data_IF_136574272737
#
_entry.id   IF_136574272737
#
_cell.length_a   1.000
_cell.length_b   1.000
_cell.length_c   1.000
_cell.angle_alpha   90.00
_cell.angle_beta   90.00
_cell.angle_gamma   90.00
#
_symmetry.space_group_name_H-M   'P 1'
#
loop_
_entity.id
_entity.type
_entity.pdbx_description
1 polymer ?
#
# COMPACT_ATOMS: atom_id res chain seq x y z
N UNK A 1 23.36 -3.21 -13.45
CA UNK A 1 23.33 -4.77 -12.08
C UNK A 1 21.78 -5.01 -11.93
N UNK A 2 21.70 -5.98 -12.40
CA UNK A 2 19.99 -6.68 -12.07
C UNK A 2 19.48 -6.40 -11.36
N UNK A 3 18.62 -6.37 -10.54
CA UNK A 3 17.64 -5.89 -9.15
C UNK A 3 16.74 -6.96 -9.51
N UNK A 4 17.06 -8.15 -8.27
CA UNK A 4 16.07 -9.12 -8.26
C UNK A 4 14.73 -9.06 -7.13
N UNK A 5 13.63 -8.02 -7.67
CA UNK A 5 12.49 -8.08 -6.69
C UNK A 5 11.53 -9.31 -6.78
N UNK A 6 11.47 -9.32 -5.79
CA UNK A 6 10.43 -10.67 -4.82
C UNK A 6 9.31 -10.40 -4.22
N UNK A 7 7.69 -9.64 -4.58
CA UNK A 7 6.91 -9.38 -4.49
C UNK A 7 6.32 -10.79 -3.62
N UNK A 8 5.77 -10.37 -2.41
CA UNK A 8 5.08 -12.02 -1.89
C UNK A 8 3.75 -11.11 -1.59
N UNK A 9 2.74 -11.56 -2.30
CA UNK A 9 0.95 -11.02 -2.13
C UNK A 9 0.15 -11.47 -0.76
N UNK A 10 0.77 -10.58 0.02
CA UNK A 10 -0.54 -9.78 0.16
C UNK A 10 -0.82 -8.67 -0.38
N UNK A 11 -2.00 -8.60 -1.40
CA UNK A 11 -2.38 -7.60 -2.72
C UNK A 11 -2.83 -6.16 -1.76
N UNK A 12 -1.83 -4.76 -2.67
CA UNK A 12 -2.20 -3.77 -3.49
C UNK A 12 -0.93 -2.83 -3.81
N UNK A 13 -1.28 -2.44 -4.84
CA UNK A 13 -0.08 -1.10 -5.32
C UNK A 13 0.37 -0.22 -4.63
N UNK A 14 1.38 0.01 -4.06
CA UNK A 14 2.00 1.70 -3.95
C UNK A 14 2.40 2.02 -5.53
N UNK A 15 2.17 3.09 -6.52
CA UNK A 15 2.53 3.70 -7.07
C UNK A 15 3.35 4.87 -6.51
N UNK A 16 4.54 4.91 -5.65
CA UNK A 16 5.23 6.07 -6.22
C UNK A 16 6.60 5.51 -5.29
N UNK A 17 7.48 4.57 -5.70
CA UNK A 17 9.01 5.32 -5.60
C UNK A 17 9.99 5.68 -6.75
N UNK A 18 9.91 7.16 -7.44
CA UNK A 18 10.37 7.60 -8.14
C UNK A 18 11.86 8.85 -7.83
N UNK A 19 12.74 8.82 -8.38
CA UNK A 19 14.18 9.29 -7.42
C UNK A 19 14.68 8.83 -6.26
N UNK A 20 15.63 7.87 -6.52
CA UNK A 20 16.99 7.43 -6.40
C UNK A 20 17.67 5.80 -6.81
N UNK A 21 17.34 5.62 -7.80
CA UNK A 21 18.41 4.83 -8.33
C UNK A 21 18.39 4.10 -9.64
N UNK A 22 19.20 4.74 -10.33
CA UNK A 22 19.31 3.77 -11.95
C UNK A 22 19.02 2.56 -11.90
N UNK A 23 17.70 1.94 -12.59
CA UNK A 23 17.34 0.24 -12.23
C UNK A 23 17.15 0.04 -11.37
N UNK A 24 15.48 -0.55 -10.94
CA UNK A 24 15.11 -1.23 -9.97
C UNK A 24 13.87 -1.71 -10.26
N UNK A 25 13.70 -2.93 -10.61
CA UNK A 25 12.98 -4.21 -11.06
C UNK A 25 12.77 -5.49 -10.92
N UNK A 26 11.85 -6.39 -11.11
CA UNK A 26 11.06 -7.88 -11.18
C UNK A 26 9.78 -8.38 -10.08
N UNK A 27 9.03 -9.21 -10.51
CA UNK A 27 8.88 -10.89 -10.16
C UNK A 27 7.91 -10.41 -8.68
N UNK A 28 6.63 -10.81 -8.97
CA UNK A 28 5.08 -10.98 -7.85
C UNK A 28 5.30 -12.58 -7.68
N UNK A 29 5.59 -13.20 -6.14
CA UNK A 29 5.19 -13.81 -5.92
C UNK A 29 3.73 -13.62 -4.46
N UNK A 30 3.11 -15.43 -4.10
CA UNK A 30 2.09 -15.37 -3.50
C UNK A 30 2.13 -15.99 -2.45
N UNK A 31 1.90 -15.78 -0.95
CA UNK A 31 2.00 -16.39 -0.03
C UNK A 31 0.57 -17.09 0.41
N UNK A 32 0.02 -17.74 0.81
CA UNK A 32 -1.40 -18.28 0.86
C UNK A 32 -0.99 -17.57 2.57
N UNK A 33 -1.99 -17.30 3.43
CA UNK A 33 -2.55 -16.90 4.77
C UNK A 33 -3.37 -17.18 5.40
N UNK A 34 -3.25 -18.30 6.41
CA UNK A 34 -4.25 -18.57 6.76
C UNK A 34 -4.84 -18.07 8.18
N UNK A 35 -4.70 -16.76 8.37
CA UNK A 35 -5.53 -16.33 9.55
C UNK A 35 -6.80 -15.74 8.92
N UNK A 36 -7.99 -16.27 10.44
CA UNK A 36 -8.59 -15.51 10.32
C UNK A 36 -9.24 -14.52 9.61
N UNK A 37 -10.87 -14.41 8.89
CA UNK A 37 -10.93 -13.06 7.92
C UNK A 37 -11.37 -11.99 9.56
N UNK A 38 -10.02 -10.94 8.97
CA UNK A 38 -10.89 -9.66 9.49
C UNK A 38 -11.76 -8.39 8.58
N UNK A 39 -13.18 -8.51 8.87
CA UNK A 39 -13.83 -7.43 7.78
C UNK A 39 -13.28 -6.22 7.76
N UNK A 40 -12.82 -5.81 6.52
CA UNK A 40 -12.88 -4.31 6.32
C UNK A 40 -12.86 -3.62 4.98
N UNK A 41 -13.66 -2.65 4.96
CA UNK A 41 -14.34 -1.84 3.66
C UNK A 41 -13.01 -1.61 2.52
N UNK A 42 -13.31 -2.26 1.44
CA UNK A 42 -12.07 -1.87 0.40
C UNK A 42 -12.94 -1.83 -0.88
N UNK A 43 -14.10 -0.62 -0.93
CA UNK A 43 -14.24 -0.18 -2.37
C UNK A 43 -12.87 0.26 -3.25
N UNK A 44 -13.20 -0.62 -4.29
CA UNK A 44 -12.51 0.12 -5.42
C UNK A 44 -12.55 1.16 -5.65
N UNK A 45 -11.76 2.28 -6.30
CA UNK A 45 -11.61 3.70 -6.49
C UNK A 45 -12.48 3.82 -8.03
N UNK A 46 -12.62 2.45 -8.78
CA UNK A 46 -12.65 2.14 -10.09
C UNK A 46 -14.27 1.98 -10.15
N UNK A 47 -15.09 1.09 -9.36
CA UNK A 47 -16.16 0.94 -9.24
C UNK A 47 -17.60 1.94 -9.55
N UNK A 48 -17.20 2.93 -9.26
CA UNK A 48 -18.25 4.42 -8.60
C UNK A 48 -18.13 5.03 -9.87
N UNK A 49 -17.62 5.13 -11.37
CA UNK A 49 -17.83 6.31 -12.42
C UNK A 49 -18.38 5.76 -13.18
N UNK A 50 -19.66 5.72 -12.94
CA UNK A 50 -20.83 5.14 -14.19
C UNK A 50 -21.28 6.85 -13.85
N UNK A 51 -20.94 7.41 -14.69
CA UNK A 51 -21.34 9.01 -15.38
C UNK A 51 -23.24 8.72 -16.02
N UNK A 52 -23.73 8.98 -15.62
CA UNK A 52 -25.11 8.80 -16.01
C UNK A 52 -25.52 10.24 -16.89
N UNK A 53 -25.77 9.59 -18.22
CA UNK A 53 -25.82 10.87 -18.82
C UNK A 53 -26.66 11.27 -18.90
N UNK A 54 -27.63 11.82 -17.71
CA UNK A 54 -29.27 12.54 -17.96
C UNK A 54 -28.63 13.54 -17.33
N UNK A 55 -27.75 14.31 -16.30
CA UNK A 55 -27.64 15.69 -16.36
C UNK A 55 -28.90 16.07 -14.83
N UNK A 56 -29.36 15.31 -14.07
CA UNK A 56 -30.25 15.51 -13.08
C UNK A 56 -29.37 15.33 -12.10
N UNK A 57 -29.02 16.37 -11.00
CA UNK A 57 -28.73 16.18 -9.23
C UNK A 57 -29.86 15.39 -8.72
N UNK A 58 -30.17 14.03 -8.35
CA UNK A 58 -30.50 13.55 -7.20
C UNK A 58 -29.38 13.63 -6.50
N UNK A 59 -29.82 14.61 -5.21
CA UNK A 59 -28.95 14.43 -4.15
C UNK A 59 -29.04 13.52 -3.04
N UNK A 60 -29.73 12.47 -3.32
CA UNK A 60 -29.30 11.53 -2.41
C UNK A 60 -28.02 10.24 -2.72
N UNK A 61 -27.18 10.40 -1.91
CA UNK A 61 -26.00 9.20 -2.43
C UNK A 61 -27.10 7.59 -2.40
N UNK A 62 -27.09 7.01 -3.63
CA UNK A 62 -27.62 5.43 -3.40
C UNK A 62 -27.33 5.03 -2.33
N UNK A 63 -28.50 4.06 -1.92
CA UNK A 63 -27.92 3.40 -0.31
C UNK A 63 -26.68 2.52 0.14
N UNK A 64 -25.48 2.51 0.32
CA UNK A 64 -24.44 1.87 0.53
C UNK A 64 -24.65 0.94 0.09
N UNK A 65 -23.97 -0.18 -0.23
CA UNK A 65 -24.50 -1.89 -0.28
C UNK A 65 -23.73 -2.19 0.38
N UNK A 66 -24.90 -3.82 1.35
CA UNK A 66 -24.49 -3.81 2.35
C UNK A 66 -22.97 -4.88 2.26
N UNK A 67 -22.47 -4.90 3.68
CA UNK A 67 -21.14 -5.04 3.88
C UNK A 67 -20.80 -6.37 3.51
N UNK A 68 -20.17 -6.80 2.58
CA UNK A 68 -19.43 -7.98 1.76
C UNK A 68 -18.73 -8.63 2.84
N UNK A 69 -18.43 -9.67 3.39
CA UNK A 69 -17.94 -9.90 4.39
C UNK A 69 -16.43 -10.49 3.53
N UNK A 70 -15.60 -10.06 3.62
CA UNK A 70 -14.20 -10.43 3.37
C UNK A 70 -13.97 -12.17 3.82
N UNK A 71 -14.64 -13.11 2.77
CA UNK A 71 -14.39 -14.55 3.12
C UNK A 71 -12.85 -14.50 2.33
N UNK A 72 -12.09 -15.39 3.31
CA UNK A 72 -10.39 -15.32 3.21
C UNK A 72 -10.34 -15.79 1.81
N UNK A 73 -8.98 -16.00 1.17
CA UNK A 73 -8.38 -16.69 0.20
C UNK A 73 -10.09 -17.87 -0.63
N UNK A 74 -9.95 -17.70 -1.85
CA UNK A 74 -11.11 -18.50 -2.45
C UNK A 74 -10.70 -18.76 -3.95
N UNK A 75 -10.34 -19.84 -4.23
CA UNK A 75 -9.82 -20.39 -5.31
C UNK A 75 -10.78 -20.60 -6.19
N UNK A 76 -12.07 -20.84 -6.10
CA UNK A 76 -13.08 -20.64 -6.96
C UNK A 76 -13.89 -18.94 -7.42
N UNK A 77 -13.51 -18.40 -6.54
CA UNK A 77 -13.45 -16.73 -7.32
C UNK A 77 -12.75 -16.42 -7.80
N UNK A 78 -13.44 -16.74 -9.42
CA UNK A 78 -11.90 -16.07 -10.67
C UNK A 78 -12.88 -15.10 -10.78
N UNK A 79 -11.48 -14.16 -11.25
CA UNK A 79 -11.55 -13.27 -12.13
C UNK A 79 -12.96 -13.07 -13.76
N UNK A 80 -13.59 -12.39 -14.05
CA UNK A 80 -14.14 -12.59 -15.35
C UNK A 80 -13.28 -12.35 -16.32
N UNK A 81 -13.10 -12.67 -17.66
CA UNK A 81 -11.94 -12.59 -18.69
C UNK A 81 -11.61 -11.02 -18.61
N UNK A 82 -12.72 -10.30 -19.14
CA UNK A 82 -12.72 -8.28 -19.85
C UNK A 82 -12.19 -7.97 -18.22
N UNK A 83 -12.43 -8.14 -17.08
CA UNK A 83 -11.88 -8.05 -15.70
C UNK A 83 -10.38 -8.32 -15.86
N UNK A 84 -9.97 -9.33 -16.15
CA UNK A 84 -8.60 -9.34 -16.00
C UNK A 84 -7.52 -8.87 -17.00
N UNK A 85 -8.72 -8.66 -18.48
CA UNK A 85 -7.50 -7.95 -19.58
C UNK A 85 -7.75 -6.43 -19.31
N UNK A 86 -8.58 -6.01 -18.40
CA UNK A 86 -8.45 -4.63 -18.21
C UNK A 86 -7.37 -4.29 -17.13
N UNK A 87 -7.22 -5.63 -16.10
CA UNK A 87 -6.17 -5.10 -14.97
C UNK A 87 -4.97 -5.04 -15.86
N UNK A 88 -4.89 -6.27 -16.55
CA UNK A 88 -3.33 -6.87 -17.72
C UNK A 88 -2.97 -5.16 -18.59
N UNK A 89 -3.86 -3.97 -18.85
CA UNK A 89 -3.59 -3.37 -19.94
C UNK A 89 -3.28 -2.21 -18.80
N UNK A 90 -4.30 -2.13 -17.75
CA UNK A 90 -3.60 -1.15 -16.99
C UNK A 90 -1.90 -1.56 -15.85
N UNK A 91 -2.28 -2.67 -16.17
CA UNK A 91 -0.39 -2.62 -15.35
C UNK A 91 0.82 -3.19 -16.30
N UNK A 92 0.31 -3.11 -17.64
CA UNK A 92 0.87 -2.89 -18.92
C UNK A 92 1.56 -1.19 -18.74
N UNK A 93 0.31 -0.39 -18.85
CA UNK A 93 0.30 1.08 -18.58
C UNK A 93 1.49 0.94 -17.25
N UNK A 94 1.21 0.58 -15.84
CA UNK A 94 1.86 0.80 -14.77
C UNK A 94 3.35 0.90 -15.20
N UNK A 95 4.15 -0.54 -15.87
CA UNK A 95 5.52 -0.92 -15.94
C UNK A 95 6.13 -0.10 -17.57
N UNK A 96 5.54 0.89 -18.51
CA UNK A 96 5.93 1.84 -18.84
C UNK A 96 6.11 3.01 -17.79
N UNK A 97 5.23 3.86 -17.11
CA UNK A 97 5.26 4.35 -16.03
C UNK A 97 6.17 3.78 -15.01
N UNK A 98 6.85 2.97 -14.87
CA UNK A 98 7.62 2.03 -13.77
C UNK A 98 9.57 2.84 -14.62
N UNK A 99 9.13 2.72 -15.86
CA UNK A 99 10.66 2.33 -16.74
C UNK A 99 10.87 3.85 -17.09
N UNK A 100 9.58 5.21 -17.30
CA UNK A 100 10.02 6.37 -17.62
C UNK A 100 10.75 6.97 -16.85
N UNK A 101 11.46 8.39 -17.50
CA UNK A 101 11.48 9.52 -16.22
C UNK A 101 10.46 10.15 -15.03
N UNK A 102 10.85 10.61 -14.42
CA UNK A 102 9.73 11.01 -13.31
C UNK A 102 8.87 12.06 -13.98
N UNK A 103 9.56 13.03 -15.58
CA UNK A 103 8.97 14.31 -15.96
C UNK A 103 7.92 13.26 -16.67
N UNK A 104 8.26 12.14 -17.78
CA UNK A 104 7.60 11.36 -18.34
C UNK A 104 6.12 11.17 -17.53
N UNK A 105 7.08 9.98 -16.54
CA UNK A 105 5.73 9.27 -16.02
C UNK A 105 4.99 10.11 -15.34
N UNK A 106 4.80 11.45 -14.73
CA UNK A 106 4.23 12.54 -14.42
C UNK A 106 3.32 12.92 -15.67
N UNK A 107 3.90 13.36 -16.80
CA UNK A 107 2.81 13.73 -17.77
C UNK A 107 1.84 12.95 -18.17
N UNK A 108 2.31 11.30 -18.17
CA UNK A 108 1.35 10.25 -18.64
C UNK A 108 0.72 9.54 -18.30
N UNK A 109 -0.16 10.78 -16.55
CA UNK A 109 -1.24 10.25 -15.90
C UNK A 109 -2.42 11.14 -16.67
N UNK A 110 -3.36 9.97 -16.86
CA UNK A 110 -4.51 10.72 -17.04
C UNK A 110 -5.13 11.32 -16.25
N UNK A 111 -6.54 12.47 -16.93
CA UNK A 111 -7.84 13.14 -16.04
C UNK A 111 -8.25 11.90 -15.14
N UNK A 112 -8.99 12.38 -14.05
CA UNK A 112 -8.63 13.24 -13.18
C UNK A 112 -7.00 13.05 -12.16
N UNK A 113 -6.53 11.90 -12.73
CA UNK A 113 -5.58 11.76 -11.53
C UNK A 113 -3.38 12.38 -11.77
N UNK A 114 -4.38 13.43 -13.41
CA UNK A 114 -3.07 14.00 -13.72
C UNK A 114 -2.69 15.09 -12.53
N UNK A 115 -1.13 14.49 -12.80
CA UNK A 115 -0.09 15.37 -11.12
C UNK A 115 0.07 16.83 -11.85
N UNK A 116 0.06 17.45 -10.85
CA UNK A 116 0.65 18.73 -10.46
C UNK A 116 1.62 19.07 -9.30
N UNK A 117 2.59 19.59 -9.68
CA UNK A 117 3.16 19.27 -11.19
C UNK A 117 3.47 18.20 -11.44
N UNK A 118 3.36 18.07 -13.11
CA UNK A 118 3.62 17.03 -14.16
C UNK A 118 4.65 16.28 -14.48
N UNK A 119 5.07 15.63 -13.28
CA UNK A 119 6.48 15.50 -12.55
C UNK A 119 5.62 13.58 -11.52
N UNK A 120 6.29 12.96 -11.65
CA UNK A 120 6.17 11.39 -10.71
C UNK A 120 6.57 11.46 -9.23
N UNK A 121 8.32 12.45 -9.54
CA UNK A 121 8.68 13.19 -8.56
C UNK A 121 8.06 13.25 -7.06
N UNK A 122 8.05 12.64 -6.20
CA UNK A 122 7.65 13.47 -5.01
C UNK A 122 7.82 14.75 -4.57
N UNK A 123 6.67 15.10 -4.02
CA UNK A 123 6.36 16.89 -3.66
C UNK A 123 7.52 17.16 -1.98
N UNK A 124 7.38 15.91 -1.32
CA UNK A 124 7.92 15.68 -0.11
C UNK A 124 9.22 16.51 0.07
N UNK A 125 9.33 17.77 1.19
CA UNK A 125 10.49 17.80 1.91
C UNK A 125 10.08 17.93 2.77
N UNK A 126 11.64 17.46 3.98
CA UNK A 126 11.75 16.60 5.16
C UNK A 126 11.54 17.84 6.31
N UNK A 127 11.81 18.99 5.70
CA UNK A 127 11.51 20.13 7.00
C UNK A 127 9.79 20.33 6.77
N UNK A 128 9.32 19.31 5.71
CA UNK A 128 7.41 19.72 6.11
C UNK A 128 6.98 18.57 5.94
N UNK A 129 6.32 18.17 7.58
CA UNK A 129 5.78 16.75 7.93
C UNK A 129 4.11 16.94 7.94
N UNK A 130 3.68 17.96 7.65
CA UNK A 130 1.63 17.67 6.86
C UNK A 130 1.04 17.04 8.25
N UNK A 131 1.34 17.28 9.14
CA UNK A 131 0.53 16.87 10.41
C UNK A 131 0.90 15.15 10.70
N UNK A 132 1.83 14.97 9.87
CA UNK A 132 1.97 13.54 10.30
C UNK A 132 2.93 13.07 11.55
N UNK A 133 2.75 12.22 12.18
CA UNK A 133 3.37 11.90 13.79
C UNK A 133 3.51 10.51 14.03
N UNK A 134 5.00 10.52 14.61
CA UNK A 134 5.21 8.85 14.66
C UNK A 134 4.29 8.62 16.55
N UNK A 135 3.49 7.56 16.18
CA UNK A 135 2.86 7.10 17.36
C UNK A 135 2.96 6.32 17.83
N UNK A 136 2.79 5.61 18.85
CA UNK A 136 3.09 4.57 20.17
C UNK A 136 2.59 3.13 18.84
N UNK A 137 3.75 2.26 19.02
CA UNK A 137 3.45 1.47 17.91
C UNK A 137 4.12 -0.37 18.88
N UNK A 138 3.54 -1.32 18.84
CA UNK A 138 4.47 -2.71 19.35
C UNK A 138 5.19 -3.05 18.61
N UNK A 139 6.81 -3.08 19.02
CA UNK A 139 7.71 -3.07 18.01
C UNK A 139 7.85 -4.49 17.75
N UNK A 140 7.40 -5.20 19.31
CA UNK A 140 7.99 -6.83 19.42
C UNK A 140 6.47 -7.27 18.58
N UNK A 141 5.57 -7.11 18.28
CA UNK A 141 4.08 -7.95 17.63
C UNK A 141 4.29 -7.16 16.80
N UNK A 142 4.46 -5.94 16.53
CA UNK A 142 4.25 -5.46 15.14
C UNK A 142 4.77 -6.11 13.39
N UNK A 143 6.29 -6.50 13.85
CA UNK A 143 7.28 -6.93 13.40
C UNK A 143 7.89 -8.15 13.16
N UNK A 144 7.24 -8.82 14.16
CA UNK A 144 7.74 -10.30 14.41
C UNK A 144 7.42 -11.46 13.17
N UNK A 145 7.89 -11.54 12.51
CA UNK A 145 8.19 -12.32 11.20
C UNK A 145 7.82 -13.79 11.48
N UNK A 146 8.38 -14.32 12.93
CA UNK A 146 8.58 -15.73 12.63
C UNK A 146 7.77 -16.80 12.37
N UNK A 147 8.09 -18.16 12.20
CA UNK A 147 7.13 -18.71 12.17
C UNK A 147 6.38 -19.48 13.04
N UNK A 148 6.94 -19.38 14.39
CA UNK A 148 6.66 -19.55 15.68
C UNK A 148 5.06 -19.79 16.24
N UNK A 149 5.07 -20.80 16.89
CA UNK A 149 3.37 -20.98 17.30
C UNK A 149 2.24 -19.62 18.15
N UNK A 150 2.78 -18.55 18.48
CA UNK A 150 2.33 -17.82 19.43
C UNK A 150 1.05 -17.10 18.71
N UNK A 151 0.48 -16.45 19.46
CA UNK A 151 -0.95 -15.49 18.90
C UNK A 151 -1.01 -15.09 17.64
N UNK A 152 -0.04 -14.35 17.29
CA UNK A 152 0.23 -13.46 16.27
C UNK A 152 1.38 -13.95 15.56
N UNK A 153 1.42 -14.82 14.20
CA UNK A 153 3.07 -15.03 13.67
C UNK A 153 2.48 -14.70 12.10
N UNK A 154 3.31 -13.78 11.28
CA UNK A 154 2.99 -13.67 9.98
C UNK A 154 3.50 -14.79 9.30
N UNK A 155 4.34 -15.91 9.53
CA UNK A 155 4.88 -16.82 8.75
C UNK A 155 5.69 -16.73 7.73
N UNK A 156 6.64 -15.69 7.66
CA UNK A 156 7.18 -14.97 6.36
C UNK A 156 8.77 -15.36 6.84
N UNK A 157 9.15 -15.67 8.31
CA UNK A 157 10.84 -16.28 8.57
C UNK A 157 11.32 -17.00 7.73
N UNK A 158 10.59 -18.30 7.10
CA UNK A 158 10.93 -19.05 5.99
C UNK A 158 11.56 -18.38 4.45
N UNK A 159 10.60 -17.49 4.37
CA UNK A 159 11.12 -16.65 2.96
C UNK A 159 11.71 -14.92 3.10
N UNK A 160 12.00 -14.63 4.18
CA UNK A 160 12.82 -13.51 4.83
C UNK A 160 14.28 -14.18 5.25
N UNK A 161 14.40 -15.34 5.63
CA UNK A 161 15.69 -16.03 5.98
C UNK A 161 15.96 -16.39 4.55
N UNK A 162 15.16 -16.73 3.61
CA UNK A 162 16.16 -17.35 2.24
C UNK A 162 16.65 -16.15 1.43
N UNK A 163 16.62 -14.96 1.33
CA UNK A 163 16.36 -13.77 1.25
C UNK A 163 18.16 -13.11 1.66
N UNK A 164 18.24 -13.77 2.85
CA UNK A 164 18.82 -12.79 4.06
C UNK A 164 18.71 -11.69 4.94
N UNK A 165 16.92 -11.53 4.77
CA UNK A 165 16.81 -10.47 5.42
C UNK A 165 16.37 -10.46 7.00
N UNK A 166 16.13 -9.96 7.80
CA UNK A 166 15.69 -10.31 9.24
C UNK A 166 14.69 -10.09 9.12
N UNK A 167 13.91 -11.24 10.24
CA UNK A 167 12.59 -11.56 10.20
C UNK A 167 11.93 -11.40 11.89
N UNK A 168 12.78 -10.40 12.60
CA UNK A 168 12.72 -10.12 13.61
C UNK A 168 12.75 -8.49 13.88
N UNK A 169 12.23 -7.96 14.79
CA UNK A 169 12.28 -6.38 15.32
C UNK A 169 13.87 -6.31 16.17
N UNK A 170 14.06 -5.17 16.02
CA UNK A 170 15.14 -4.49 16.84
C UNK A 170 15.55 -4.95 18.54
N UNK A 171 14.41 -5.10 18.80
CA UNK A 171 14.07 -5.11 20.53
C UNK A 171 13.91 -6.36 20.58
N UNK A 172 13.66 -7.50 20.02
CA UNK A 172 14.02 -8.86 19.73
C UNK A 172 15.05 -9.56 19.16
N UNK A 173 16.20 -8.97 18.75
CA UNK A 173 17.56 -9.01 18.37
C UNK A 173 17.41 -9.13 17.20
N UNK A 174 16.68 -8.49 15.87
CA UNK A 174 16.28 -8.46 14.59
C UNK A 174 16.76 -7.55 14.22
N UNK A 175 17.11 -7.08 12.73
CA UNK A 175 17.32 -5.80 12.53
C UNK A 175 16.63 -5.01 11.99
N UNK A 176 14.79 -4.86 11.98
CA UNK A 176 13.77 -4.77 11.65
C UNK A 176 13.45 -3.43 13.06
N UNK A 177 13.02 -2.10 12.23
CA UNK A 177 12.70 -1.08 13.25
C UNK A 177 11.10 -0.90 12.96
N UNK A 178 10.16 -1.27 13.47
CA UNK A 178 8.72 -0.58 13.23
C UNK A 178 8.47 0.43 13.91
N UNK A 179 7.35 1.05 12.62
CA UNK A 179 7.03 2.47 12.62
C UNK A 179 5.28 2.59 12.54
N UNK A 180 4.49 3.28 13.44
CA UNK A 180 3.00 3.59 12.96
C UNK A 180 3.08 4.83 12.72
N UNK A 181 2.65 5.59 11.69
CA UNK A 181 3.16 6.50 11.66
C UNK A 181 1.63 7.48 10.84
N UNK A 182 1.01 8.59 11.61
CA UNK A 182 -0.46 8.68 11.86
C UNK A 182 -0.57 10.28 11.47
N UNK A 183 -1.48 10.79 10.51
CA UNK A 183 -1.48 11.84 10.12
C UNK A 183 -3.18 12.73 11.43
N UNK A 184 -2.77 12.39 12.41
CA UNK A 184 -2.92 12.95 13.96
C UNK A 184 -1.74 12.81 15.06
N UNK A 185 -2.30 13.99 15.86
CA UNK A 185 -1.01 13.54 17.10
C UNK A 185 -2.11 12.57 18.12
N UNK A 186 -1.47 11.93 18.53
CA UNK A 186 -2.26 10.96 19.74
C UNK A 186 -1.67 11.62 21.38
N UNK A 187 -1.16 12.41 21.42
CA UNK A 187 -0.96 13.24 22.55
C UNK A 187 -1.96 14.57 22.42
N UNK A 188 -2.62 14.79 21.21
CA UNK A 188 -2.93 16.62 21.39
C UNK A 188 -4.04 16.48 22.32
N UNK A 189 -3.95 17.55 23.37
CA UNK A 189 -4.92 17.48 24.54
C UNK A 189 -5.81 19.19 24.26
N UNK A 190 -6.81 19.14 24.82
CA UNK A 190 -7.51 20.65 25.01
C UNK A 190 -7.29 21.50 26.06
N UNK A 191 -7.51 22.64 26.05
CA UNK A 191 -7.49 23.09 27.34
C UNK A 191 -7.88 23.18 28.46
N UNK A 192 -8.47 22.17 28.86
CA UNK A 192 -8.56 21.38 30.04
C UNK A 192 -7.66 20.13 30.44
N UNK A 193 -6.83 19.29 29.61
CA UNK A 193 -6.27 18.54 29.26
C UNK A 193 -6.55 16.75 29.08
N UNK A 194 -7.80 17.00 28.23
CA UNK A 194 -8.40 15.77 27.93
C UNK A 194 -7.84 15.50 26.36
N UNK A 195 -8.05 14.21 25.83
CA UNK A 195 -7.06 13.81 24.55
C UNK A 195 -7.92 14.81 23.71
N UNK A 196 -7.28 15.52 22.52
CA UNK A 196 -8.30 15.93 21.67
C UNK A 196 -8.70 14.82 20.53
N UNK A 197 -9.46 14.33 20.17
CA UNK A 197 -10.06 13.01 19.40
C UNK A 197 -10.03 13.76 18.15
N UNK A 198 -9.07 12.85 17.19
CA UNK A 198 -8.72 13.10 15.81
C UNK A 198 -9.33 14.26 14.64
N UNK A 199 -10.92 14.42 15.04
CA UNK A 199 -11.76 14.71 13.90
C UNK A 199 -11.65 16.11 14.28
N UNK A 200 -11.23 16.45 15.72
CA UNK A 200 -11.21 17.77 15.93
C UNK A 200 -9.93 18.74 15.97
N UNK A 201 -8.89 17.89 15.87
CA UNK A 201 -7.48 18.13 15.21
C UNK A 201 -7.21 18.77 13.97
N UNK A 202 -6.89 19.99 13.86
CA UNK A 202 -6.53 20.74 13.28
C UNK A 202 -5.29 21.67 12.90
N UNK A 203 -4.12 21.94 12.08
CA UNK A 203 -3.03 22.33 11.90
C UNK A 203 -2.98 23.34 10.54
N UNK A 204 -2.05 24.06 10.65
CA UNK A 204 -1.75 24.96 8.78
C UNK A 204 -0.43 24.40 8.42
N UNK A 205 -0.34 24.91 6.73
CA UNK A 205 1.17 24.70 6.12
C UNK A 205 0.88 26.03 5.49
N UNK A 206 1.95 26.79 5.53
CA UNK A 206 1.97 28.18 4.36
C UNK A 206 0.62 28.71 4.53
N UNK A 207 -0.10 28.97 5.59
CA UNK A 207 -1.03 29.89 5.73
C UNK A 207 -2.25 29.09 5.53
N UNK A 208 -2.63 28.20 5.02
CA UNK A 208 -4.03 27.38 4.84
C UNK A 208 -4.32 26.43 6.01
N UNK A 209 -5.20 26.14 6.27
CA UNK A 209 -5.60 25.30 7.48
C UNK A 209 -6.46 23.98 7.28
N UNK A 210 -5.78 23.07 7.56
CA UNK A 210 -6.43 21.80 7.27
C UNK A 210 -6.80 20.58 8.60
N UNK A 211 -7.49 20.28 8.24
CA UNK A 211 -8.17 19.23 9.14
C UNK A 211 -7.30 17.77 9.01
N UNK A 212 -6.95 17.06 10.72
CA UNK A 212 -6.73 16.00 10.49
C UNK A 212 -7.31 14.63 10.03
N UNK A 213 -7.21 14.09 8.90
CA UNK A 213 -7.72 12.71 8.73
C UNK A 213 -7.78 11.50 9.60
N UNK A 214 -6.60 11.58 10.37
CA UNK A 214 -6.45 10.06 10.82
C UNK A 214 -5.98 8.72 10.42
N UNK A 215 -5.98 9.31 9.00
CA UNK A 215 -4.61 8.23 8.34
C UNK A 215 -3.73 7.54 8.75
N UNK A 216 -3.58 6.27 8.56
CA UNK A 216 -2.29 5.84 9.41
C UNK A 216 -1.13 5.16 8.02
N UNK A 217 -0.21 5.14 8.58
CA UNK A 217 1.36 4.51 7.64
C UNK A 217 1.84 3.35 8.82
N UNK A 218 1.55 1.63 8.86
CA UNK A 218 2.54 1.14 9.88
C UNK A 218 3.32 0.30 8.68
N UNK A 219 4.63 0.26 9.27
CA UNK A 219 5.95 -0.58 8.67
C UNK A 219 7.16 -0.91 8.84
N UNK A 220 7.58 -1.92 8.82
CA UNK A 220 8.90 -2.06 9.06
C UNK A 220 10.18 -1.95 8.52
N UNK A 221 11.17 -1.69 8.96
CA UNK A 221 12.62 -1.34 7.74
C UNK A 221 13.93 -1.90 8.06
N UNK A 222 14.32 -2.88 7.44
CA UNK A 222 15.32 -3.27 7.41
C UNK A 222 16.48 -2.72 6.61
N UNK A 223 17.24 -1.88 6.91
CA UNK A 223 18.11 -0.91 6.32
C UNK A 223 19.36 -1.79 6.36
N UNK A 224 19.64 -3.05 7.02
CA UNK A 224 20.82 -4.14 6.66
C UNK A 224 20.58 -5.01 5.47
N UNK A 225 19.93 -5.43 5.74
CA UNK A 225 18.77 -7.09 4.72
C UNK A 225 18.91 -5.79 3.73
N UNK A 226 18.02 -4.81 3.26
CA UNK A 226 18.16 -4.24 2.15
C UNK A 226 16.19 -3.76 2.24
N UNK A 227 15.27 -3.75 3.05
CA UNK A 227 14.05 -4.38 2.99
C UNK A 227 13.39 -2.76 3.62
N UNK A 228 12.05 -2.50 2.58
CA UNK A 228 10.64 -2.12 3.16
C UNK A 228 9.76 -3.01 3.66
N UNK A 229 9.10 -3.25 4.75
CA UNK A 229 7.93 -3.69 5.11
C UNK A 229 6.54 -3.05 4.95
N UNK A 230 6.10 -2.73 4.27
CA UNK A 230 4.27 -2.29 4.21
C UNK A 230 3.32 -3.00 5.04
N UNK A 231 3.13 -3.07 6.26
CA UNK A 231 2.02 -3.85 7.15
C UNK A 231 1.04 -3.28 6.73
N UNK A 232 0.18 -2.68 7.36
CA UNK A 232 -1.00 -2.00 7.12
C UNK A 232 -0.87 -0.62 6.92
N UNK A 233 -1.99 -0.11 5.82
CA UNK A 233 -1.84 1.39 5.66
C UNK A 233 -3.25 1.76 5.68
N UNK A 234 -3.80 3.10 5.87
CA UNK A 234 -4.99 3.68 5.46
C UNK A 234 -4.82 5.01 4.66
N UNK A 235 -5.12 5.67 3.98
CA UNK A 235 -5.04 6.53 3.09
C UNK A 235 -5.79 7.80 3.20
N UNK A 236 -5.14 9.26 3.27
CA UNK A 236 -5.90 10.62 3.64
C UNK A 236 -7.61 10.07 3.39
N UNK A 237 -7.17 10.23 1.82
CA UNK A 237 -8.64 10.32 1.46
C UNK A 237 -9.45 9.39 1.76
N UNK A 238 -9.35 8.20 2.02
CA UNK A 238 -10.17 7.10 2.67
C UNK A 238 -10.74 7.14 4.01
N UNK A 239 -9.79 7.34 4.98
CA UNK A 239 -10.04 7.67 6.44
C UNK A 239 -10.56 8.79 6.52
N UNK A 240 -10.59 9.86 5.96
CA UNK A 240 -10.91 11.43 5.57
C UNK A 240 -12.58 11.21 5.67
N UNK A 241 -12.70 10.37 4.89
CA UNK A 241 -13.99 10.26 4.29
C UNK A 241 -15.27 9.28 5.28
N UNK A 242 -14.33 8.79 5.98
CA UNK A 242 -15.28 7.59 7.11
C UNK A 242 -15.68 8.88 8.28
N UNK A 243 -14.68 9.50 8.38
CA UNK A 243 -14.28 9.90 9.56
C UNK A 243 -14.99 11.75 9.87
N UNK A 244 -15.06 12.04 8.11
CA UNK A 244 -15.62 13.40 8.07
C UNK A 244 -17.20 12.59 7.87
N UNK A 245 -17.97 11.75 7.79
CA UNK A 245 -19.34 11.29 7.30
C UNK A 245 -19.27 12.03 5.84
N UNK A 246 -18.42 12.23 4.84
CA UNK A 246 -18.55 13.00 3.30
C UNK A 246 -17.45 12.86 3.20
N UNK A 247 -17.02 12.44 1.04
CA UNK A 247 -15.73 12.17 0.67
C UNK A 247 -15.36 13.64 0.64
N UNK A 248 -13.66 13.78 1.16
CA UNK A 248 -12.90 14.84 0.65
C UNK A 248 -12.89 15.49 -0.41
N UNK A 249 -12.88 16.50 -0.40
CA UNK A 249 -11.87 17.54 -1.62
C UNK A 249 -11.11 17.63 -1.85
N UNK A 250 -10.08 17.13 -2.83
CA UNK A 250 -8.73 17.39 -3.48
C UNK A 250 -7.94 17.98 -2.45
N UNK A 251 -8.35 19.15 -2.63
CA UNK A 251 -7.31 20.71 -1.68
C UNK A 251 -7.71 20.56 -0.11
N UNK A 252 -8.46 19.41 0.53
CA UNK A 252 -8.59 19.29 2.18
C UNK A 252 -7.52 18.57 2.22
N UNK A 253 -7.26 17.87 1.48
CA UNK A 253 -6.02 16.74 1.87
C UNK A 253 -5.00 16.59 1.82
N UNK A 254 -3.93 16.48 3.00
CA UNK A 254 -2.38 16.74 2.73
C UNK A 254 -2.17 16.58 1.48
N UNK A 255 -1.10 17.24 1.08
CA UNK A 255 -0.11 17.33 0.08
C UNK A 255 0.66 16.44 0.03
N UNK A 256 1.23 15.70 1.07
CA UNK A 256 2.17 14.82 1.49
C UNK A 256 1.18 13.68 1.75
N UNK A 257 0.46 12.86 1.43
CA UNK A 257 -0.37 11.32 1.30
C UNK A 257 -0.71 10.21 1.07
N UNK A 258 1.59 10.34 0.42
CA UNK A 258 1.40 8.82 -0.20
C UNK A 258 2.04 7.85 0.75
N UNK A 259 1.86 6.56 0.98
CA UNK A 259 2.31 5.58 1.62
C UNK A 259 3.71 5.40 1.55
N UNK A 260 4.55 5.63 0.22
CA UNK A 260 5.95 5.33 -0.76
C UNK A 260 6.23 6.52 0.33
N UNK A 261 6.03 7.65 0.23
CA UNK A 261 6.57 8.93 0.37
C UNK A 261 7.30 9.38 1.52
N UNK A 262 6.48 8.73 2.79
CA UNK A 262 6.38 8.38 4.08
C UNK A 262 7.48 6.90 4.39
N UNK A 263 7.30 5.73 3.76
CA UNK A 263 8.56 4.99 4.18
C UNK A 263 9.70 4.78 3.37
N UNK A 264 9.50 5.84 1.93
CA UNK A 264 11.21 6.13 1.67
C UNK A 264 11.71 7.20 2.76
N UNK A 265 10.91 8.19 3.07
CA UNK A 265 11.51 9.13 3.58
C UNK A 265 12.41 8.45 5.14
N UNK A 266 11.43 7.54 5.58
CA UNK A 266 11.84 6.60 6.88
C UNK A 266 13.03 5.56 6.54
N UNK A 267 13.16 5.04 5.18
CA UNK A 267 14.43 4.27 4.82
C UNK A 267 15.30 4.98 4.74
N UNK A 268 15.43 6.36 4.19
CA UNK A 268 16.21 7.21 3.87
C UNK A 268 17.18 8.06 4.79
N UNK A 269 16.04 7.94 6.44
CA UNK A 269 16.66 8.23 7.61
C UNK A 269 18.02 7.59 7.96
N UNK A 270 18.65 8.83 8.42
CA UNK A 270 20.26 8.00 8.97
C UNK A 270 20.63 6.75 8.41
N UNK A 271 20.11 6.87 7.01
CA UNK A 271 20.71 5.08 5.82
C UNK A 271 22.09 5.61 5.47
N UNK A 272 23.17 5.14 5.43
CA UNK A 272 24.46 5.53 5.00
C UNK A 272 24.23 5.02 3.52
N UNK A 273 23.62 3.91 3.24
CA UNK A 273 23.19 3.08 2.13
C UNK A 273 22.16 3.22 1.93
N UNK A 274 21.58 4.51 1.22
CA UNK A 274 20.01 4.18 0.94
C UNK A 274 20.14 3.40 -0.66
N UNK A 275 21.18 3.52 -0.91
CA UNK A 275 21.25 2.26 -2.69
C UNK A 275 20.54 1.32 -2.26
N UNK A 276 21.05 0.54 -1.31
CA UNK A 276 20.93 -0.60 -0.68
C UNK A 276 19.40 -1.18 -0.55
N UNK A 277 18.41 -0.36 -0.88
CA UNK A 277 17.11 -1.12 -1.16
C UNK A 277 16.91 -1.84 -2.55
N UNK A 278 16.63 -2.92 -1.39
CA UNK A 278 16.58 -4.62 -2.36
C UNK A 278 15.09 -5.11 -3.03
N UNK A 279 14.60 -5.12 -1.83
CA UNK A 279 12.91 -5.31 -1.17
C UNK A 279 12.22 -4.43 -0.48
N UNK A 280 10.87 -4.44 -1.27
CA UNK A 280 10.02 -3.71 -0.70
C UNK A 280 8.34 -4.60 -0.67
N UNK A 281 8.43 -5.41 0.46
CA UNK A 281 6.81 -6.08 1.00
C UNK A 281 5.70 -5.79 0.97
N UNK A 282 4.31 -5.78 1.16
CA UNK A 282 3.33 -5.58 1.24
C UNK A 282 2.81 -6.58 2.02
N UNK A 283 3.06 -6.24 3.17
CA UNK A 283 1.83 -7.64 4.34
C UNK A 283 0.51 -7.39 4.53
N UNK A 284 0.04 -8.10 5.25
CA UNK A 284 -1.63 -8.01 5.53
C UNK A 284 -2.42 -7.06 4.81
N UNK A 285 -2.12 -6.56 3.05
CA UNK A 285 -3.24 -6.05 2.83
C UNK A 285 -3.80 -7.10 1.72
N UNK A 286 -5.58 -7.03 1.89
CA UNK A 286 -6.13 -8.08 1.35
C UNK A 286 -6.88 -7.06 -0.06
N UNK A 287 -6.82 -7.52 -1.05
CA UNK A 287 -7.26 -6.46 -2.04
C UNK A 287 -8.53 -7.70 -2.97
N UNK A 288 -9.44 -7.43 -2.34
CA UNK A 288 -10.86 -8.18 -3.40
C UNK A 288 -10.56 -7.86 -4.93
N UNK A 289 -9.88 -7.11 -5.57
CA UNK A 289 -9.64 -7.17 -6.80
C UNK A 289 -8.44 -8.15 -7.74
N UNK A 290 -7.90 -8.39 -6.22
CA UNK A 290 -6.78 -9.47 -6.89
C UNK A 290 -6.44 -10.76 -6.49
N UNK A 291 -7.59 -11.15 -5.68
CA UNK A 291 -7.85 -12.58 -5.13
C UNK A 291 -8.17 -13.21 -6.40
N UNK A 292 -9.34 -12.32 -6.84
CA UNK A 292 -9.88 -12.81 -7.92
C UNK A 292 -8.93 -13.42 -9.52
N UNK A 293 -7.84 -12.28 -9.45
CA UNK A 293 -6.92 -12.31 -10.94
C UNK A 293 -6.05 -13.04 -10.39
N UNK A 294 -5.54 -13.52 -8.68
CA UNK A 294 -4.81 -14.86 -8.77
C UNK A 294 -5.23 -16.30 -8.65
N UNK A 295 -6.82 -16.22 -8.38
CA UNK A 295 -7.29 -18.01 -8.46
C UNK A 295 -7.75 -17.69 -10.45
N UNK A 296 -8.08 -17.03 -10.96
CA UNK A 296 -7.85 -16.81 -12.58
C UNK A 296 -6.54 -17.33 -12.88
N UNK A 297 -5.12 -17.10 -12.13
CA UNK A 297 -3.65 -17.26 -13.13
C UNK A 297 -3.44 -18.84 -12.42
N UNK A 298 -4.22 -19.30 -11.41
CA UNK A 298 -4.01 -20.70 -10.82
C UNK A 298 -4.73 -21.57 -11.60
N UNK A 299 -5.80 -21.32 -11.54
CA UNK A 299 -6.84 -21.97 -12.93
C UNK A 299 -6.40 -22.04 -14.28
N UNK A 300 -5.89 -21.07 -14.96
CA UNK A 300 -5.36 -20.93 -16.38
C UNK A 300 -4.27 -21.72 -16.57
N UNK A 301 -3.31 -22.14 -15.65
CA UNK A 301 -1.99 -22.78 -15.14
C UNK A 301 -2.33 -24.11 -15.22
N UNK A 302 -2.20 -25.16 -16.14
CA UNK A 302 -2.34 -26.30 -15.66
C UNK A 302 -1.23 -26.89 -15.02
N UNK A 303 -0.09 -25.90 -14.48
CA UNK A 303 0.94 -26.40 -13.63
C UNK A 303 0.87 -26.39 -12.32
N UNK A 304 -0.54 -25.67 -11.97
CA UNK A 304 -1.39 -24.84 -10.74
C UNK A 304 -2.48 -25.59 -9.97
N UNK A 305 -2.23 -26.06 -8.96
CA UNK A 305 -3.88 -26.70 -8.66
C UNK A 305 -4.18 -26.15 -7.15
N UNK A 306 -3.47 -25.05 -6.71
CA UNK A 306 -3.66 -24.14 -5.96
C UNK A 306 -2.56 -23.14 -5.94
N UNK A 307 -2.47 -22.24 -4.36
CA UNK A 307 -1.60 -21.44 -4.29
C UNK A 307 -0.09 -22.12 -3.90
N UNK A 308 0.77 -22.03 -4.26
CA UNK A 308 2.06 -22.93 -4.62
C UNK A 308 3.06 -22.30 -2.84
N UNK A 309 3.41 -23.10 -2.23
CA UNK A 309 4.47 -22.48 -1.22
C UNK A 309 5.57 -21.78 -1.62
N UNK A 310 5.99 -21.32 -0.88
CA UNK A 310 7.47 -20.38 -0.84
C UNK A 310 8.36 -21.22 -1.33
N UNK A 311 9.07 -21.22 -2.81
CA UNK A 311 9.03 -19.74 -3.15
C UNK A 311 8.15 -19.34 -4.65
N UNK A 312 7.26 -20.21 -4.33
CA UNK A 312 5.90 -19.91 -5.00
C UNK A 312 6.22 -19.56 -6.57
N UNK A 313 5.37 -18.73 -7.14
CA UNK A 313 5.22 -18.48 -9.02
C UNK A 313 6.11 -17.17 -8.74
N UNK A 314 6.44 -17.63 -9.99
CA UNK A 314 7.73 -16.13 -10.85
C UNK A 314 7.22 -15.78 -12.01
N UNK A 315 6.58 -14.99 -12.44
CA UNK A 315 6.05 -14.49 -13.75
C UNK A 315 7.21 -13.15 -14.31
N UNK A 316 7.70 -13.44 -15.38
CA UNK A 316 8.45 -12.11 -16.10
C UNK A 316 7.70 -10.83 -16.36
N UNK A 317 8.73 -9.73 -16.39
CA UNK A 317 8.11 -8.54 -16.61
C UNK A 317 7.65 -8.61 -17.81
N UNK A 318 6.53 -8.13 -18.10
CA UNK A 318 5.77 -8.48 -19.56
C UNK A 318 4.81 -9.14 -19.65
N UNK A 319 4.95 -10.33 -19.33
CA UNK A 319 3.83 -11.40 -18.71
C UNK A 319 2.40 -10.79 -18.42
N UNK A 320 1.52 -11.36 -19.60
CA UNK A 320 0.34 -11.45 -19.12
C UNK A 320 -0.44 -11.09 -17.29
N UNK A 321 0.38 -12.07 -16.74
CA UNK A 321 0.01 -12.43 -15.50
C UNK A 321 0.60 -11.36 -14.57
N UNK A 322 1.92 -11.05 -14.85
CA UNK A 322 2.46 -9.65 -14.11
C UNK A 322 1.69 -8.15 -14.58
N UNK A 323 1.24 -8.33 -15.65
CA UNK A 323 0.84 -6.80 -15.77
C UNK A 323 -0.85 -6.81 -15.18
N UNK A 324 -1.91 -8.20 -15.31
CA UNK A 324 -2.87 -8.57 -13.97
C UNK A 324 -2.60 -8.12 -13.10
N UNK A 325 -1.63 -8.63 -12.03
CA UNK A 325 -1.36 -8.39 -10.45
C UNK A 325 -0.85 -6.56 -10.81
N UNK A 326 -0.09 -6.65 -11.67
CA UNK A 326 0.42 -5.04 -11.62
C UNK A 326 -0.76 -3.87 -11.85
N UNK A 327 -1.73 -4.26 -12.19
CA UNK A 327 -2.29 -3.35 -12.32
C UNK A 327 -3.64 -3.30 -12.03
N UNK A 328 -3.86 -3.80 -10.63
CA UNK A 328 -4.73 -3.90 -9.46
C UNK A 328 -4.46 -2.23 -8.78
#
# INVERSE_FOLDING_TARGET
>A
MKIKLLFLVAALAALAIASASEHLFSGIVVVKNDTKPTARRVPGLFDRLKIRTDGSPDDTPPPDPPLEVVNGWDKNDIAAQPEADAKAVKGHFATCLLKATDEEAGKAWPDPYKRTPKSARSPFKPTQHWFWHEASYDQNGACDFTDATRTHTDHLQKSLSALGLSYMPKTMGGDIVCYSIEHSDEHAEDEDGYPTPYQDQHYSVNGEKFGATGAWYRFGIDQKGGAIHGLSHEAPAFTAADNWGRRPHANELPHLGKASDIMFFYWARANPNVRNLRYYFNVYVINHETNPLIAKIIHDDPQLDDLPDWPGVKFHEGSREFNMLLGT
#
